data_IF_022701725965
#
_entry.id   IF_022701725965
#
_cell.length_a   1.000
_cell.length_b   1.000
_cell.length_c   1.000
_cell.angle_alpha   90.00
_cell.angle_beta   90.00
_cell.angle_gamma   90.00
#
_symmetry.space_group_name_H-M   'P 1'
#
loop_
_entity.id
_entity.type
_entity.pdbx_description
1 polymer ?
#
# COMPACT_ATOMS: atom_id res chain seq x y z
N UNK A 1 -10.18 12.84 15.62
CA UNK A 1 -8.96 11.42 15.35
C UNK A 1 -9.40 11.19 14.17
N UNK A 2 -10.40 10.69 13.77
CA UNK A 2 -10.31 9.58 12.56
C UNK A 2 -10.56 10.42 11.52
N UNK A 3 -11.40 11.99 11.27
CA UNK A 3 -11.18 12.98 10.56
C UNK A 3 -10.05 13.34 9.81
N UNK A 4 -8.99 13.68 11.30
CA UNK A 4 -8.05 14.06 10.76
C UNK A 4 -6.83 12.72 10.25
N UNK A 5 -7.24 11.61 10.71
CA UNK A 5 -6.85 10.21 9.67
C UNK A 5 -7.02 9.99 8.16
N UNK A 6 -8.33 10.37 7.64
CA UNK A 6 -8.79 10.48 6.91
C UNK A 6 -8.43 11.56 5.58
N UNK A 7 -8.06 12.61 6.11
CA UNK A 7 -7.16 13.78 5.35
C UNK A 7 -5.50 13.55 5.37
N UNK A 8 -5.15 12.72 6.53
CA UNK A 8 -3.95 12.05 6.44
C UNK A 8 -3.32 11.41 5.53
N UNK A 9 -4.87 9.92 5.53
CA UNK A 9 -4.39 9.19 4.99
C UNK A 9 -4.47 9.45 3.21
N UNK A 10 -5.66 10.10 3.21
CA UNK A 10 -6.11 10.62 1.53
C UNK A 10 -4.54 11.16 0.87
N UNK A 11 -4.13 11.95 1.86
CA UNK A 11 -3.16 12.59 1.14
C UNK A 11 -1.77 12.35 1.25
N UNK A 12 -1.38 10.70 1.49
CA UNK A 12 -0.10 10.05 2.02
C UNK A 12 0.31 9.60 0.63
N UNK A 13 1.67 9.96 0.57
CA UNK A 13 2.78 9.22 -0.47
C UNK A 13 2.41 7.16 -0.35
N UNK A 14 2.91 6.92 -1.52
CA UNK A 14 3.07 5.32 -1.39
C UNK A 14 4.53 5.29 -1.90
N UNK A 15 5.00 4.74 -1.39
CA UNK A 15 6.70 4.02 -2.42
C UNK A 15 6.58 2.14 -2.49
N UNK A 16 6.77 1.80 -3.49
CA UNK A 16 6.32 0.29 -4.09
C UNK A 16 8.12 0.07 -4.77
N UNK A 17 8.78 -0.84 -3.74
CA UNK A 17 10.05 -1.62 -4.45
C UNK A 17 9.97 -2.77 -5.39
N UNK A 18 11.11 -2.53 -6.58
CA UNK A 18 11.25 -3.67 -7.39
C UNK A 18 10.19 -4.04 -7.47
N UNK A 19 8.98 -3.57 -8.28
CA UNK A 19 7.60 -4.69 -8.52
C UNK A 19 7.87 -5.26 -9.52
N UNK A 20 7.22 -6.88 -10.42
CA UNK A 20 7.53 -7.23 -11.89
C UNK A 20 7.45 -5.80 -13.07
N UNK A 21 9.02 -6.24 -13.51
CA UNK A 21 8.93 -5.87 -14.26
C UNK A 21 9.33 -4.21 -14.09
N UNK A 22 9.53 -4.06 -13.13
CA UNK A 22 10.44 -2.53 -13.10
C UNK A 22 11.22 -2.44 -11.69
N UNK A 23 12.60 -2.39 -11.57
CA UNK A 23 13.12 -2.08 -10.82
C UNK A 23 13.48 -0.93 -9.93
N UNK A 24 13.96 -0.81 -8.64
CA UNK A 24 13.93 0.21 -7.99
C UNK A 24 12.50 1.05 -7.52
N UNK A 25 12.01 2.56 -7.41
CA UNK A 25 11.26 2.33 -6.55
C UNK A 25 10.41 3.56 -7.30
N UNK A 26 8.82 2.91 -7.56
CA UNK A 26 7.95 3.53 -7.72
C UNK A 26 7.46 4.61 -6.85
N UNK A 27 7.55 6.11 -6.74
CA UNK A 27 6.97 6.91 -6.01
C UNK A 27 5.23 7.24 -6.24
N UNK A 28 4.41 7.32 -5.72
CA UNK A 28 3.32 7.54 -6.13
C UNK A 28 2.41 8.41 -4.97
N UNK A 29 1.63 9.70 -5.78
CA UNK A 29 1.65 10.70 -4.35
C UNK A 29 -0.44 10.98 -4.94
N UNK A 30 -0.71 11.21 -4.30
CA UNK A 30 -2.52 11.67 -5.02
C UNK A 30 -2.28 12.80 -5.87
N UNK A 31 -3.60 13.32 -6.90
CA UNK A 31 -3.23 14.01 -7.93
C UNK A 31 -4.37 14.03 -8.53
N UNK A 32 -4.91 14.70 -9.75
CA UNK A 32 -5.49 14.71 -10.82
C UNK A 32 -4.99 13.85 -11.71
N UNK A 33 -6.23 13.17 -12.29
CA UNK A 33 -5.89 12.03 -13.49
C UNK A 33 -5.11 12.58 -14.29
N UNK A 34 -5.23 13.61 -15.19
CA UNK A 34 -4.34 14.74 -15.92
C UNK A 34 -3.04 14.72 -15.75
N UNK A 35 -2.64 14.71 -14.37
CA UNK A 35 -1.41 14.79 -13.92
C UNK A 35 -0.04 13.56 -14.15
N UNK A 36 -0.98 12.52 -14.26
CA UNK A 36 0.28 11.26 -14.79
C UNK A 36 0.35 11.45 -16.07
N UNK A 37 1.73 11.35 -16.12
CA UNK A 37 2.71 11.48 -17.43
C UNK A 37 3.18 10.26 -17.36
N UNK A 38 3.81 9.53 -16.00
CA UNK A 38 4.34 8.07 -16.30
C UNK A 38 3.54 7.15 -16.47
N UNK A 39 3.66 5.70 -17.21
CA UNK A 39 3.29 5.14 -17.00
C UNK A 39 3.19 3.73 -16.42
N UNK A 40 2.56 3.36 -15.57
CA UNK A 40 2.97 2.10 -14.43
C UNK A 40 3.47 0.72 -15.36
N UNK A 41 4.31 -0.02 -14.65
CA UNK A 41 4.33 -1.35 -15.32
C UNK A 41 2.90 -2.54 -15.59
N UNK A 42 3.00 -2.77 -16.32
CA UNK A 42 2.50 -3.69 -16.87
C UNK A 42 1.51 -4.81 -15.75
N UNK A 43 3.02 -5.23 -15.01
CA UNK A 43 2.23 -6.06 -13.79
C UNK A 43 1.44 -5.22 -12.79
N UNK A 44 1.54 -4.02 -12.48
CA UNK A 44 0.66 -3.52 -11.99
C UNK A 44 -1.32 -3.04 -12.26
N UNK A 45 -0.74 -2.49 -14.27
CA UNK A 45 -2.21 -2.66 -14.78
C UNK A 45 -2.93 -3.90 -15.10
N UNK A 46 -1.91 -4.93 -14.77
CA UNK A 46 -3.15 -5.80 -15.05
C UNK A 46 -3.29 -6.60 -13.63
N UNK A 47 -3.30 -6.04 -12.37
CA UNK A 47 -2.87 -6.27 -11.37
C UNK A 47 -4.70 -5.53 -10.10
N UNK A 48 -5.37 -6.12 -9.61
CA UNK A 48 -5.55 -5.37 -8.52
C UNK A 48 -4.69 -5.15 -7.01
N UNK A 49 -4.65 -4.39 -6.76
CA UNK A 49 -3.30 -4.34 -5.24
C UNK A 49 -3.92 -3.78 -4.03
N UNK A 50 -2.98 -4.42 -3.26
CA UNK A 50 -3.78 -4.03 -1.55
C UNK A 50 -2.18 -3.92 -1.06
N UNK A 51 -1.78 -2.81 0.01
CA UNK A 51 -1.30 -2.42 0.76
C UNK A 51 -1.36 -2.98 2.26
N UNK A 52 -0.39 -3.36 3.19
CA UNK A 52 -0.90 -3.83 4.63
C UNK A 52 0.47 -3.60 5.30
N UNK A 53 0.14 -2.70 6.27
CA UNK A 53 1.09 -2.19 7.37
C UNK A 53 1.30 -3.04 8.29
N UNK A 54 1.73 -2.68 9.42
CA UNK A 54 1.85 -3.40 11.04
C UNK A 54 2.16 -2.25 12.12
N UNK A 55 2.94 -1.23 11.44
CA UNK A 55 3.44 0.07 12.61
C UNK A 55 2.12 1.10 13.68
N UNK A 56 1.96 1.35 14.53
CA UNK A 56 1.27 2.55 14.52
C UNK A 56 0.10 1.70 14.88
N UNK A 57 -0.85 0.70 15.74
CA UNK A 57 -1.85 0.49 15.76
C UNK A 57 -2.57 1.20 16.13
N UNK A 58 -4.12 1.84 14.68
CA UNK A 58 -5.23 2.24 15.22
C UNK A 58 -4.60 4.15 14.98
N UNK A 59 -3.35 4.04 14.34
CA UNK A 59 -2.84 5.65 14.15
C UNK A 59 -2.22 6.34 15.41
N UNK A 60 -1.77 5.11 16.18
CA UNK A 60 -1.44 5.63 17.59
C UNK A 60 0.22 5.58 17.86
N UNK A 61 1.14 6.00 17.73
CA UNK A 61 2.35 6.21 18.09
C UNK A 61 2.76 5.17 19.46
N UNK A 62 3.57 3.55 18.41
CA UNK A 62 4.31 2.58 19.25
C UNK A 62 5.77 3.06 19.37
N UNK A 63 6.45 2.13 20.48
CA UNK A 63 7.77 1.85 20.17
C UNK A 63 8.22 2.10 18.81
N UNK A 64 9.82 1.96 18.60
CA UNK A 64 10.01 1.29 17.70
C UNK A 64 10.44 -0.18 17.65
N UNK A 65 11.00 -0.34 18.70
CA UNK A 65 11.10 -2.14 19.19
C UNK A 65 9.55 -2.90 18.70
N UNK A 66 8.33 -2.18 19.25
CA UNK A 66 7.29 -2.81 19.00
C UNK A 66 6.76 -2.67 17.70
N UNK A 67 7.05 -1.38 17.00
CA UNK A 67 6.96 -1.81 15.60
C UNK A 67 7.79 -2.43 14.64
N UNK A 68 9.00 -2.54 14.74
CA UNK A 68 9.77 -4.19 14.35
C UNK A 68 9.52 -4.94 14.72
N UNK A 69 9.17 -5.12 15.78
CA UNK A 69 8.51 -6.96 16.07
C UNK A 69 7.11 -7.04 15.43
N UNK A 70 6.58 -5.98 15.38
CA UNK A 70 4.88 -6.09 14.23
C UNK A 70 5.32 -6.00 12.61
N UNK A 71 6.09 -5.65 12.88
CA UNK A 71 6.67 -5.73 11.30
C UNK A 71 7.22 -7.30 10.62
N UNK A 72 7.84 -7.62 11.71
CA UNK A 72 8.87 -9.43 11.30
C UNK A 72 7.84 -10.12 11.28
N UNK A 73 6.78 -9.74 12.22
CA UNK A 73 5.70 -10.69 12.12
C UNK A 73 4.82 -10.75 10.51
N UNK A 74 4.38 -9.53 10.38
CA UNK A 74 4.12 -9.10 8.97
C UNK A 74 4.60 -10.02 7.89
N UNK A 75 5.85 -9.33 7.73
CA UNK A 75 7.05 -10.23 7.06
C UNK A 75 7.09 -11.67 6.83
N UNK A 76 6.70 -12.30 8.18
CA UNK A 76 6.29 -14.12 7.96
C UNK A 76 5.22 -14.28 7.45
N UNK A 77 4.07 -13.71 8.02
CA UNK A 77 2.83 -13.87 7.43
C UNK A 77 2.90 -13.58 5.53
N UNK A 78 3.60 -12.85 5.46
CA UNK A 78 3.38 -12.64 4.14
C UNK A 78 4.15 -13.35 3.27
N UNK A 79 5.49 -13.70 3.77
CA UNK A 79 6.29 -15.03 3.34
C UNK A 79 6.04 -15.90 3.32
N UNK A 80 4.83 -16.90 4.58
CA UNK A 80 4.32 -17.74 4.04
C UNK A 80 2.84 -17.76 3.32
N UNK A 81 2.27 -16.88 2.70
CA UNK A 81 1.06 -16.66 2.08
C UNK A 81 1.53 -16.81 0.27
N UNK A 82 0.83 -17.72 -0.39
CA UNK A 82 0.88 -17.89 -1.30
C UNK A 82 0.03 -16.92 -2.37
N UNK A 83 0.49 -16.58 -3.24
CA UNK A 83 -0.60 -15.34 -3.96
C UNK A 83 -1.48 -16.35 -5.19
N UNK A 84 -2.32 -15.66 -5.44
CA UNK A 84 -3.13 -16.27 -6.43
C UNK A 84 -2.78 -16.80 -7.36
N UNK A 85 -2.61 -17.47 -9.02
CA UNK A 85 -1.89 -17.36 -10.07
C UNK A 85 -2.16 -16.23 -10.87
N UNK A 86 -0.64 -15.55 -11.02
CA UNK A 86 -0.41 -14.08 -11.92
C UNK A 86 -0.31 -13.10 -10.48
N UNK A 87 -0.56 -13.36 -9.36
CA UNK A 87 -0.14 -12.31 -8.32
C UNK A 87 1.28 -12.24 -7.83
N UNK A 88 1.47 -11.37 -6.90
CA UNK A 88 2.71 -11.16 -6.50
C UNK A 88 2.82 -10.36 -5.20
N UNK A 89 3.91 -10.16 -4.95
CA UNK A 89 4.23 -9.09 -3.34
C UNK A 89 5.48 -8.28 -4.00
N UNK A 90 5.32 -7.19 -3.17
CA UNK A 90 6.55 -6.31 -3.41
C UNK A 90 6.82 -5.65 -1.91
N UNK A 91 7.87 -5.13 -1.57
CA UNK A 91 7.69 -4.37 -0.19
C UNK A 91 7.44 -3.32 -0.50
N UNK A 92 7.01 -2.24 0.42
CA UNK A 92 5.92 -1.42 0.25
C UNK A 92 6.27 -0.51 1.75
N UNK A 93 6.54 1.20 1.46
CA UNK A 93 5.97 1.96 2.66
C UNK A 93 4.98 3.00 2.06
N UNK A 94 4.39 3.38 3.26
CA UNK A 94 3.28 4.67 3.47
C UNK A 94 4.22 6.00 3.94
N UNK A 95 3.94 7.09 3.69
CA UNK A 95 4.86 7.61 4.48
C UNK A 95 4.16 9.22 3.91
N UNK A 96 4.31 10.58 4.58
CA UNK A 96 4.39 11.92 4.01
C UNK A 96 5.78 12.41 5.16
N UNK A 97 5.27 14.04 4.98
CA UNK A 97 6.63 14.42 5.56
C UNK A 97 7.22 14.24 7.12
N UNK A 98 5.96 13.90 7.51
CA UNK A 98 5.69 13.70 9.34
C UNK A 98 5.62 12.57 9.84
N UNK A 99 5.59 11.38 8.69
CA UNK A 99 5.56 9.74 9.45
C UNK A 99 6.19 9.09 8.24
N UNK A 100 6.27 7.82 8.18
CA UNK A 100 6.75 6.65 7.42
C UNK A 100 6.35 5.56 7.72
N UNK A 101 5.53 3.99 7.06
CA UNK A 101 5.29 2.87 7.94
C UNK A 101 5.91 1.87 6.80
N UNK A 102 6.64 0.84 7.15
CA UNK A 102 6.81 0.02 5.71
C UNK A 102 5.82 -1.11 6.22
N UNK A 103 5.94 -1.96 5.02
CA UNK A 103 5.23 -3.12 4.34
C UNK A 103 5.39 -3.50 3.16
N UNK A 104 3.83 -3.91 2.99
CA UNK A 104 3.45 -4.93 1.71
C UNK A 104 2.71 -4.68 0.73
N UNK A 105 2.99 -4.44 -0.34
CA UNK A 105 2.18 -4.70 -1.63
C UNK A 105 1.61 -5.70 -2.75
N UNK A 106 -0.15 -6.42 -1.75
CA UNK A 106 0.41 -7.70 -2.66
C UNK A 106 -0.92 -7.45 -3.58
N UNK A 107 -0.62 -7.94 -4.83
CA UNK A 107 -1.48 -7.78 -6.08
C UNK A 107 -1.79 -8.80 -6.67
N UNK A 108 -2.80 -9.08 -7.33
CA UNK A 108 -3.66 -10.18 -7.82
C UNK A 108 -4.36 -9.96 -9.53
N UNK A 109 -4.30 -11.05 -10.33
CA UNK A 109 -4.81 -10.32 -11.38
C UNK A 109 -6.37 -10.04 -11.44
N UNK A 110 -6.07 -8.49 -11.92
CA UNK A 110 -7.92 -7.41 -11.57
C UNK A 110 -8.74 -8.01 -12.18
N UNK A 111 -8.91 -8.97 -13.13
CA UNK A 111 -9.72 -9.83 -13.36
C UNK A 111 -10.45 -11.07 -12.98
N UNK A 112 -9.90 -11.71 -11.89
CA UNK A 112 -9.84 -12.66 -11.18
C UNK A 112 -10.76 -12.41 -9.87
N UNK A 113 -11.62 -12.21 -9.74
CA UNK A 113 -12.70 -12.01 -8.70
C UNK A 113 -12.59 -12.51 -7.50
N UNK A 114 -12.25 -13.82 -7.57
CA UNK A 114 -11.26 -15.30 -6.32
C UNK A 114 -10.12 -14.34 -6.09
N UNK A 115 -9.37 -14.41 -6.68
CA UNK A 115 -8.17 -13.90 -6.46
C UNK A 115 -8.57 -12.74 -5.46
N UNK A 116 -9.03 -11.71 -5.77
CA UNK A 116 -8.99 -10.51 -5.46
C UNK A 116 -9.52 -10.71 -4.07
N UNK A 117 -11.01 -11.65 -4.14
CA UNK A 117 -11.21 -11.76 -2.70
C UNK A 117 -10.86 -12.44 -1.45
N UNK A 118 -9.69 -13.29 -1.82
CA UNK A 118 -9.22 -14.73 -1.30
C UNK A 118 -7.83 -13.21 -0.90
N UNK A 119 -7.49 -12.27 -1.71
CA UNK A 119 -6.43 -11.38 -0.97
C UNK A 119 -6.52 -10.08 -0.59
N UNK A 120 -8.38 -10.09 -0.63
CA UNK A 120 -8.64 -8.69 0.67
C UNK A 120 -8.92 -9.54 1.68
N UNK A 121 -9.44 -10.78 2.15
CA UNK A 121 -9.62 -11.32 3.05
C UNK A 121 -8.12 -11.22 3.63
N UNK A 122 -6.94 -12.03 3.27
CA UNK A 122 -5.71 -11.93 3.37
C UNK A 122 -5.21 -10.99 4.70
N UNK A 123 -5.16 -9.79 3.79
CA UNK A 123 -4.62 -8.42 3.71
C UNK A 123 -5.64 -7.95 5.07
N UNK A 124 -7.11 -7.76 5.43
CA UNK A 124 -8.00 -7.86 6.71
C UNK A 124 -7.53 -8.37 7.67
N UNK A 125 -7.32 -10.05 7.47
CA UNK A 125 -6.88 -10.46 8.58
C UNK A 125 -5.64 -10.34 8.93
N UNK A 126 -4.12 -9.43 8.14
CA UNK A 126 -3.44 -9.02 9.19
C UNK A 126 -3.20 -7.83 9.56
N UNK A 127 -4.35 -6.97 9.07
CA UNK A 127 -4.83 -5.56 9.29
C UNK A 127 -5.38 -5.78 10.68
N UNK A 128 -6.53 -6.44 11.09
CA UNK A 128 -6.76 -6.72 12.10
C UNK A 128 -6.06 -7.14 13.05
N UNK A 129 -5.12 -8.57 12.42
CA UNK A 129 -4.19 -9.18 14.10
C UNK A 129 -3.19 -7.66 14.55
N UNK A 130 -2.93 -7.13 13.28
CA UNK A 130 -1.76 -5.69 13.79
C UNK A 130 -2.58 -4.31 14.35
N UNK A 131 -3.60 -4.68 14.46
CA UNK A 131 -4.59 -3.24 15.10
C UNK A 131 -4.94 -2.07 14.41
N UNK A 132 -4.86 -2.35 12.90
CA UNK A 132 -4.64 -1.23 11.47
C UNK A 132 -5.76 -0.47 11.68
N UNK A 133 -6.04 0.61 11.27
CA UNK A 133 -7.39 1.59 11.55
C UNK A 133 -7.85 0.96 9.78
N UNK A 134 -7.14 1.13 8.72
CA UNK A 134 -7.44 0.95 7.46
C UNK A 134 -6.61 0.54 6.57
N UNK A 135 -7.23 -0.23 5.44
CA UNK A 135 -5.47 -0.74 4.45
C UNK A 135 -5.71 0.75 3.43
N UNK A 136 -5.03 0.17 2.39
CA UNK A 136 -5.50 0.76 0.96
C UNK A 136 -5.50 -0.30 -0.18
N UNK A 137 -6.58 -0.54 -0.95
CA UNK A 137 -6.68 -1.03 -2.35
C UNK A 137 -6.46 0.18 -3.54
N UNK A 138 -5.75 -0.40 -4.38
CA UNK A 138 -5.48 0.04 -5.91
C UNK A 138 -6.46 -0.71 -7.13
N UNK A 139 -6.49 0.25 -8.05
CA UNK A 139 -7.64 -0.38 -8.99
C UNK A 139 -7.02 0.82 -10.42
N UNK A 140 -6.53 0.22 -11.25
CA UNK A 140 -6.08 0.54 -12.46
C UNK A 140 -7.57 0.79 -13.51
N UNK A 141 -7.12 2.46 -13.83
CA UNK A 141 -8.26 2.89 -14.35
C UNK A 141 -8.24 2.76 -15.60
N UNK A 142 -9.94 2.25 -16.34
CA UNK A 142 -10.10 1.46 -17.50
C UNK A 142 -9.46 2.87 -18.69
N UNK A 143 -8.38 2.93 -19.81
CA UNK A 143 -8.46 3.92 -20.67
C UNK A 143 -6.95 4.78 -19.97
N UNK A 144 -6.75 4.62 -18.58
CA UNK A 144 -5.47 4.99 -18.37
C UNK A 144 -4.09 3.94 -17.89
N UNK A 145 -3.46 4.32 -18.06
CA UNK A 145 -1.84 3.57 -17.65
C UNK A 145 -1.16 4.49 -16.72
N UNK A 146 -1.48 5.96 -16.77
CA UNK A 146 -0.28 6.51 -15.56
C UNK A 146 -0.80 6.95 -14.46
N UNK A 147 -2.41 6.86 -14.40
CA UNK A 147 -3.07 6.88 -13.00
C UNK A 147 -3.71 5.66 -12.24
N UNK A 148 -4.30 5.90 -11.35
CA UNK A 148 -5.06 4.78 -10.26
C UNK A 148 -5.64 5.05 -9.54
N UNK A 149 -6.71 4.23 -9.31
CA UNK A 149 -7.80 4.15 -8.13
C UNK A 149 -7.41 3.96 -6.82
N UNK A 150 -6.93 4.89 -6.05
CA UNK A 150 -6.87 4.49 -4.37
C UNK A 150 -8.10 4.38 -3.61
N UNK A 151 -8.23 3.56 -2.79
CA UNK A 151 -9.19 3.50 -1.67
C UNK A 151 -8.71 3.52 -0.38
N UNK A 152 -8.77 4.24 0.30
CA UNK A 152 -8.42 3.79 1.75
C UNK A 152 -9.99 3.35 2.16
N UNK A 153 -9.94 2.05 2.69
CA UNK A 153 -10.93 1.02 3.46
C UNK A 153 -10.48 0.64 4.61
N UNK A 154 -11.53 1.10 5.66
CA UNK A 154 -11.73 1.50 7.24
C UNK A 154 -11.49 -0.60 7.48
N UNK A 155 -10.82 -0.73 8.55
CA UNK A 155 -10.71 -2.28 9.11
C UNK A 155 -11.22 -2.44 10.15
N UNK A 156 -10.40 -1.39 11.10
CA UNK A 156 -10.53 -1.23 12.41
C UNK A 156 -11.77 0.22 12.93
N UNK A 157 -11.25 1.13 12.32
CA UNK A 157 -11.65 2.62 12.43
C UNK A 157 -13.36 2.10 12.32
N UNK A 158 -13.87 3.38 12.03
CA UNK A 158 -15.37 3.62 11.06
C UNK A 158 -14.97 3.79 9.74
N UNK A 159 -16.12 4.62 8.99
CA UNK A 159 -15.82 4.15 7.91
C UNK A 159 -15.76 5.53 7.27
N UNK A 160 -15.43 6.06 8.28
CA UNK A 160 -15.19 8.21 8.19
C UNK A 160 -13.97 8.02 7.61
N UNK A 161 -13.39 7.08 7.44
CA UNK A 161 -11.75 6.79 7.25
C UNK A 161 -11.81 6.68 5.81
N UNK A 162 -12.78 6.16 5.29
CA UNK A 162 -12.48 5.56 3.88
C UNK A 162 -12.46 6.98 3.23
N UNK A 163 -12.00 7.04 1.87
CA UNK A 163 -11.34 7.80 0.91
C UNK A 163 -11.11 7.43 -0.56
N UNK A 164 -11.34 7.90 -1.29
CA UNK A 164 -10.69 7.65 -2.49
C UNK A 164 -10.38 8.58 -3.50
N UNK A 165 -8.87 8.58 -4.11
CA UNK A 165 -8.12 9.61 -4.54
C UNK A 165 -7.90 9.06 -6.14
N UNK A 166 -6.98 9.39 -7.05
CA UNK A 166 -6.35 9.05 -7.87
C UNK A 166 -5.04 9.06 -7.40
N UNK A 167 -4.12 8.30 -7.60
CA UNK A 167 -2.80 8.10 -7.55
C UNK A 167 -2.22 8.34 -9.17
N UNK A 168 -1.20 9.06 -9.00
CA UNK A 168 0.03 9.29 -9.90
C UNK A 168 1.36 8.66 -9.61
N UNK A 169 2.19 8.34 -10.86
CA UNK A 169 3.78 8.27 -10.24
C UNK A 169 3.99 9.54 -10.36
N UNK A 170 5.36 9.83 -9.47
CA UNK A 170 5.45 11.10 -9.07
C UNK A 170 7.19 10.64 -9.20
N UNK A 171 8.00 11.43 -9.38
CA UNK A 171 9.51 11.63 -8.50
C UNK A 171 9.66 11.47 -7.60
N UNK A 172 10.89 11.10 -6.89
CA UNK A 172 10.94 10.88 -5.40
C UNK A 172 10.71 12.12 -4.68
N UNK A 173 10.00 12.39 -3.82
CA UNK A 173 9.70 13.73 -2.88
C UNK A 173 11.03 13.93 -2.01
N UNK A 174 11.08 15.23 -2.35
CA UNK A 174 12.56 15.78 -1.09
C UNK A 174 12.03 15.72 -0.04
N UNK A 175 12.16 14.45 1.15
CA UNK A 175 11.98 14.15 2.33
C UNK A 175 12.95 13.08 2.48
N UNK A 176 13.49 12.76 3.68
CA UNK A 176 14.12 11.77 4.27
C UNK A 176 13.62 10.66 4.47
N UNK A 177 12.27 10.96 4.77
CA UNK A 177 10.87 9.81 4.37
C UNK A 177 10.84 9.23 3.45
N UNK A 178 10.86 9.50 2.06
CA UNK A 178 11.14 8.53 1.05
C UNK A 178 12.62 8.39 0.65
N UNK A 179 13.42 7.94 1.38
CA UNK A 179 15.04 6.98 0.98
C UNK A 179 14.57 5.50 1.07
N UNK A 180 14.07 4.68 0.04
CA UNK A 180 14.50 3.15 0.53
C UNK A 180 15.51 3.15 1.75
N UNK A 181 14.72 2.33 2.31
CA UNK A 181 14.74 1.68 3.34
C UNK A 181 15.69 -0.12 3.17
N UNK A 182 16.77 -0.38 4.09
CA UNK A 182 17.26 -1.93 3.84
C UNK A 182 16.11 -2.56 4.52
N UNK A 183 15.24 -2.92 5.60
CA UNK A 183 13.92 -3.37 5.27
C UNK A 183 13.37 -3.91 4.44
N UNK A 184 13.52 -3.93 3.57
CA UNK A 184 12.64 -3.75 2.52
C UNK A 184 13.32 -5.51 1.38
N UNK A 185 13.92 -6.06 1.66
CA UNK A 185 14.34 -7.50 1.64
C UNK A 185 13.34 -8.58 1.48
N UNK A 186 12.63 -9.18 0.64
CA UNK A 186 12.15 -10.02 0.81
C UNK A 186 12.96 -11.00 0.66
N UNK A 187 13.41 -12.09 1.74
CA UNK A 187 13.92 -13.20 1.23
C UNK A 187 13.55 -14.08 0.47
#
# INVERSE_FOLDING_TARGET
MESSLHDAWAASYDAWVDVPGQSGVIYNRPGALEEGSEPYPASVLASHLFAVMAWNPMGLLASAEENDRAHEKLTAAVNAWVPPPGGWVAPFFGFSVEWREPGFVLACPRDDAAGVAATRAFVHAQATAFSQGAIYEYTPIDGSNCALLRKTTHVLMSADVDATVFLVQTPRPDTPLAAPDARHALN
#
